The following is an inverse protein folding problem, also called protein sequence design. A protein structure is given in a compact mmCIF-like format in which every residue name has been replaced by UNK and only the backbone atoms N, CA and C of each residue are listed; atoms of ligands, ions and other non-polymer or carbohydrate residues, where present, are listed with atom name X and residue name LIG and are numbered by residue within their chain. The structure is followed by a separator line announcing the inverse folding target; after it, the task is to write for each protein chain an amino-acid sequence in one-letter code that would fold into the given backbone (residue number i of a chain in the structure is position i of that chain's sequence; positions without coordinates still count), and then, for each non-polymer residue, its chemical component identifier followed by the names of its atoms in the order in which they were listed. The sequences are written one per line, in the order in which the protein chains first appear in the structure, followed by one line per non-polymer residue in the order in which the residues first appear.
data_IF_652667561596
#
_entry.id   IF_652667561596
#
_cell.length_a   1.000
_cell.length_b   1.000
_cell.length_c   1.000
_cell.angle_alpha   90.00
_cell.angle_beta   90.00
_cell.angle_gamma   90.00
#
_symmetry.space_group_name_H-M   'P 1'
#
loop_
_entity.id
_entity.type
_entity.pdbx_description
1 polymer ?
#
# COMPACT_ATOMS: atom_id res chain seq x y z
N UNK A 1 -43.58 -15.96 -12.47
CA UNK A 1 -43.51 -15.26 -13.64
C UNK A 1 -42.35 -13.80 -13.11
N UNK A 2 -43.46 -12.95 -12.57
CA UNK A 2 -43.27 -11.18 -11.88
C UNK A 2 -41.97 -11.43 -10.54
N UNK A 3 -42.10 -12.60 -10.05
CA UNK A 3 -40.78 -12.93 -8.90
C UNK A 3 -39.78 -13.48 -9.87
N UNK A 4 -39.74 -13.86 -10.91
CA UNK A 4 -38.74 -14.07 -12.27
C UNK A 4 -37.92 -13.17 -12.48
N UNK A 5 -38.54 -11.90 -12.94
CA UNK A 5 -37.85 -10.89 -13.69
C UNK A 5 -37.25 -9.69 -12.76
N UNK A 6 -37.74 -9.92 -11.41
CA UNK A 6 -37.00 -8.70 -10.39
C UNK A 6 -35.64 -9.46 -10.13
N UNK A 7 -35.72 -10.32 -10.30
CA UNK A 7 -34.07 -11.68 -9.78
C UNK A 7 -32.96 -11.58 -11.21
N UNK A 8 -33.74 -11.34 -12.73
CA UNK A 8 -32.92 -10.97 -13.67
C UNK A 8 -31.70 -10.11 -13.14
N UNK A 9 -31.78 -8.66 -13.03
CA UNK A 9 -31.03 -8.18 -12.10
C UNK A 9 -29.43 -8.69 -11.54
N UNK A 10 -30.09 -9.73 -10.81
CA UNK A 10 -28.72 -10.39 -10.00
C UNK A 10 -28.52 -11.24 -10.29
N UNK A 11 -29.13 -12.29 -11.46
CA UNK A 11 -28.70 -12.65 -12.17
C UNK A 11 -27.44 -12.70 -13.38
N UNK A 12 -28.06 -11.09 -14.05
CA UNK A 12 -26.87 -11.00 -14.87
C UNK A 12 -26.55 -9.82 -14.86
N UNK A 13 -26.92 -8.24 -14.12
CA UNK A 13 -26.74 -7.65 -13.82
C UNK A 13 -25.42 -7.86 -12.71
N UNK A 14 -25.80 -8.68 -11.63
CA UNK A 14 -24.55 -8.74 -10.56
C UNK A 14 -23.12 -9.59 -11.19
N UNK A 15 -23.24 -10.41 -11.88
CA UNK A 15 -22.08 -11.05 -12.49
C UNK A 15 -21.68 -10.00 -13.49
N UNK A 16 -22.57 -9.21 -14.44
CA UNK A 16 -21.67 -8.51 -15.86
C UNK A 16 -20.73 -7.19 -14.47
N UNK A 17 -21.75 -6.40 -13.27
CA UNK A 17 -20.47 -6.09 -12.66
C UNK A 17 -19.57 -6.51 -12.12
N UNK A 18 -19.36 -7.78 -11.60
CA UNK A 18 -17.85 -7.88 -11.08
C UNK A 18 -17.00 -8.72 -12.36
N UNK A 19 -17.67 -9.11 -13.63
CA UNK A 19 -16.97 -8.56 -14.80
C UNK A 19 -16.14 -7.77 -15.24
N UNK A 20 -16.87 -6.70 -14.98
CA UNK A 20 -16.34 -5.31 -15.34
C UNK A 20 -15.12 -4.92 -14.04
N UNK A 21 -15.49 -5.10 -13.19
CA UNK A 21 -14.64 -5.05 -11.77
C UNK A 21 -13.28 -5.78 -12.24
N UNK A 22 -13.57 -6.52 -12.44
CA UNK A 22 -11.95 -8.14 -12.68
C UNK A 22 -11.40 -7.55 -14.20
N UNK A 23 -12.31 -7.53 -15.10
CA UNK A 23 -11.60 -7.02 -16.56
C UNK A 23 -10.68 -5.51 -15.87
N UNK A 24 -11.43 -4.41 -14.88
CA UNK A 24 -10.60 -3.18 -15.18
C UNK A 24 -9.14 -3.21 -14.45
N UNK A 25 -8.90 -4.81 -13.56
CA UNK A 25 -7.61 -4.84 -12.64
C UNK A 25 -7.03 -5.72 -13.01
N UNK A 26 -7.20 -6.36 -14.73
CA UNK A 26 -6.76 -6.92 -16.06
C UNK A 26 -5.60 -6.54 -16.45
N UNK A 27 -4.64 -5.52 -16.48
CA UNK A 27 -3.67 -4.70 -17.24
C UNK A 27 -2.94 -5.48 -18.63
N UNK A 28 -2.70 -6.65 -17.98
CA UNK A 28 -1.93 -7.28 -19.10
C UNK A 28 -2.26 -8.67 -19.79
N UNK A 29 -2.58 -8.67 -21.47
CA UNK A 29 -2.93 -9.58 -22.20
C UNK A 29 -2.25 -11.09 -21.39
N UNK A 30 -0.75 -11.14 -21.52
CA UNK A 30 0.07 -12.03 -21.49
C UNK A 30 -0.37 -12.62 -19.55
N UNK A 31 -0.17 -13.74 -19.49
CA UNK A 31 -0.29 -14.45 -18.28
C UNK A 31 1.29 -14.32 -17.24
N UNK A 32 1.97 -14.29 -17.69
CA UNK A 32 3.53 -14.47 -16.61
C UNK A 32 3.37 -12.86 -16.07
N UNK A 33 2.83 -12.07 -17.51
CA UNK A 33 3.40 -10.47 -17.67
C UNK A 33 2.40 -10.04 -16.21
N UNK A 34 0.91 -10.81 -16.10
CA UNK A 34 0.38 -10.27 -15.33
C UNK A 34 0.56 -11.36 -13.97
N UNK A 35 1.09 -12.14 -14.12
CA UNK A 35 1.77 -12.46 -12.48
C UNK A 35 3.22 -11.94 -11.83
N UNK A 36 3.43 -10.99 -12.60
CA UNK A 36 5.08 -10.43 -12.54
C UNK A 36 4.69 -9.09 -12.12
N UNK A 37 3.37 -8.59 -12.69
CA UNK A 37 2.55 -7.12 -12.19
C UNK A 37 2.03 -7.53 -10.64
N UNK A 38 1.32 -8.69 -10.50
CA UNK A 38 0.52 -8.94 -9.13
C UNK A 38 1.58 -9.23 -8.31
N UNK A 39 2.52 -9.96 -8.50
CA UNK A 39 3.88 -9.83 -7.18
C UNK A 39 4.35 -8.77 -6.92
N UNK A 40 4.68 -8.01 -7.91
CA UNK A 40 4.81 -6.52 -7.68
C UNK A 40 4.01 -5.90 -6.83
N UNK A 41 2.53 -5.30 -7.39
CA UNK A 41 2.17 -4.89 -6.01
C UNK A 41 1.69 -5.97 -4.52
N UNK A 42 2.14 -7.11 -4.60
CA UNK A 42 1.95 -7.45 -3.25
C UNK A 42 3.44 -7.25 -2.23
N UNK A 43 4.51 -7.42 -2.81
CA UNK A 43 5.77 -6.90 -2.76
C UNK A 43 5.83 -5.42 -2.14
N UNK A 44 5.34 -4.61 -2.85
CA UNK A 44 5.07 -2.98 -2.83
C UNK A 44 4.32 -2.90 -1.64
N UNK A 45 3.03 -4.05 -1.48
CA UNK A 45 2.05 -3.49 -0.23
C UNK A 45 2.89 -4.23 1.02
N UNK A 46 3.61 -5.15 1.26
CA UNK A 46 4.36 -6.00 1.79
C UNK A 46 5.74 -4.94 2.45
N UNK A 47 6.43 -4.49 1.84
CA UNK A 47 7.14 -3.35 2.02
C UNK A 47 6.58 -1.92 2.24
N UNK A 48 5.57 -1.66 2.91
CA UNK A 48 4.88 -0.79 3.11
C UNK A 48 4.80 0.85 2.10
N UNK A 49 5.34 0.49 0.93
CA UNK A 49 5.63 1.61 -0.12
C UNK A 49 4.64 1.75 -1.15
N UNK A 50 3.10 1.19 -1.07
CA UNK A 50 2.42 1.29 -1.62
C UNK A 50 1.41 0.51 -1.26
N UNK A 51 -0.08 1.86 -0.91
CA UNK A 51 -1.12 0.84 -0.64
C UNK A 51 -2.58 0.63 -1.53
N UNK A 52 -1.76 0.95 -2.45
CA UNK A 52 -2.78 0.40 -4.03
C UNK A 52 -3.28 -0.77 -4.00
N UNK A 53 -2.95 -1.64 -3.49
CA UNK A 53 -3.21 -3.29 -3.30
C UNK A 53 -4.62 -3.07 -2.65
N UNK A 54 -4.85 -2.51 -1.15
CA UNK A 54 -6.10 -2.06 -0.35
C UNK A 54 -6.78 -0.90 -1.50
N UNK A 55 -6.54 0.09 -2.16
CA UNK A 55 -7.19 0.83 -2.27
C UNK A 55 -8.11 0.35 -3.67
N UNK A 56 -7.49 -0.45 -4.63
CA UNK A 56 -8.03 -1.12 -5.58
C UNK A 56 -8.74 -2.60 -5.30
N UNK A 57 -8.41 -2.70 -4.42
CA UNK A 57 -9.43 -3.94 -3.93
C UNK A 57 -8.65 -5.19 -4.74
N UNK A 58 -7.64 -5.22 -4.58
CA UNK A 58 -6.75 -6.07 -5.03
C UNK A 58 -6.97 -7.82 -4.98
N UNK A 59 -6.92 -7.62 -3.58
CA UNK A 59 -7.14 -9.18 -3.00
C UNK A 59 -8.58 -9.65 -3.37
N UNK A 60 -8.97 -9.13 -4.35
CA UNK A 60 -10.51 -9.78 -4.72
C UNK A 60 -10.14 -10.99 -6.10
N UNK A 61 -8.52 -10.30 -6.54
CA UNK A 61 -8.14 -11.23 -7.90
C UNK A 61 -6.70 -11.65 -7.40
N UNK A 62 -6.39 -11.21 -6.20
CA UNK A 62 -4.72 -11.54 -5.99
C UNK A 62 -4.22 -12.99 -5.59
N UNK A 63 -5.34 -13.69 -5.30
CA UNK A 63 -5.06 -15.50 -4.69
C UNK A 63 -5.48 -15.76 -6.54
N UNK A 64 -5.72 -15.47 -7.46
CA UNK A 64 -6.21 -16.15 -8.42
C UNK A 64 -4.99 -16.62 -9.76
N UNK A 65 -4.64 -16.84 -10.51
CA UNK A 65 -4.12 -16.89 -11.94
C UNK A 65 -5.42 -16.47 -12.69
N UNK A 66 -4.53 -15.38 -13.88
CA UNK A 66 -5.18 -14.52 -14.75
C UNK A 66 -6.53 -15.33 -15.22
N UNK A 67 -6.44 -16.64 -15.76
CA UNK A 67 -7.53 -17.63 -15.87
C UNK A 67 -8.47 -17.98 -15.11
N UNK A 68 -7.74 -18.02 -13.96
CA UNK A 68 -8.63 -18.11 -12.18
C UNK A 68 -9.28 -16.68 -12.07
N UNK A 69 -9.09 -15.42 -12.59
CA UNK A 69 -9.56 -14.38 -11.84
C UNK A 69 -11.45 -14.38 -12.17
N UNK A 70 -11.51 -15.04 -13.61
CA UNK A 70 -13.12 -15.03 -13.81
C UNK A 70 -13.49 -16.15 -13.80
N UNK A 71 -13.07 -17.30 -11.82
CA UNK A 71 -13.61 -18.42 -11.54
C UNK A 71 -14.51 -18.13 -10.90
N UNK A 72 -14.66 -17.10 -9.55
CA UNK A 72 -15.78 -16.26 -9.19
C UNK A 72 -17.13 -16.10 -10.40
N UNK A 73 -17.15 -15.47 -11.47
CA UNK A 73 -17.26 -15.50 -12.34
C UNK A 73 -18.64 -16.71 -12.73
N UNK A 74 -17.42 -17.74 -13.14
CA UNK A 74 -17.95 -18.88 -14.13
C UNK A 74 -19.05 -19.65 -12.61
N UNK A 75 -18.67 -19.87 -11.45
CA UNK A 75 -19.25 -20.10 -10.09
C UNK A 75 -20.59 -19.06 -9.57
N UNK A 76 -20.74 -18.21 -10.31
CA UNK A 76 -22.29 -17.42 -10.35
C UNK A 76 -23.00 -18.19 -11.90
N UNK A 77 -22.36 -18.40 -12.72
CA UNK A 77 -22.86 -18.85 -13.87
C UNK A 77 -23.09 -20.33 -13.44
N UNK A 78 -22.25 -21.01 -13.11
CA UNK A 78 -23.20 -22.78 -12.48
C UNK A 78 -24.14 -22.24 -11.61
N UNK A 79 -23.91 -21.56 -10.61
CA UNK A 79 -25.22 -21.47 -9.71
C UNK A 79 -26.25 -20.82 -10.51
N UNK A 80 -26.34 -20.17 -11.39
CA UNK A 80 -27.57 -19.29 -11.56
C UNK A 80 -27.68 -20.32 -12.94
N UNK A 81 -27.16 -21.42 -13.68
CA UNK A 81 -27.62 -22.47 -14.16
C UNK A 81 -28.24 -23.76 -13.29
N UNK A 82 -27.68 -23.84 -12.39
CA UNK A 82 -28.23 -25.18 -11.77
C UNK A 82 -29.67 -24.46 -11.15
N UNK A 83 -29.80 -23.31 -10.41
CA UNK A 83 -30.90 -23.00 -10.32
C UNK A 83 -32.34 -23.03 -11.67
N UNK A 84 -31.89 -22.26 -12.70
CA UNK A 84 -32.54 -22.10 -13.53
C UNK A 84 -33.39 -23.93 -14.24
N UNK A 85 -32.02 -25.07 -13.57
CA UNK A 85 -32.56 -26.50 -14.01
C UNK A 85 -33.67 -26.86 -12.81
N UNK A 86 -33.49 -26.87 -11.76
CA UNK A 86 -34.55 -26.40 -10.37
C UNK A 86 -35.28 -26.31 -10.78
N UNK A 87 -35.49 -24.93 -11.38
CA UNK A 87 -37.39 -24.24 -11.82
C UNK A 87 -37.75 -24.34 -12.92
N UNK A 88 -37.43 -24.66 -13.89
CA UNK A 88 -38.11 -24.86 -14.80
C UNK A 88 -37.95 -26.21 -15.19
N UNK A 89 -37.33 -27.55 -14.72
CA UNK A 89 -37.46 -29.35 -14.91
C UNK A 89 -38.36 -29.43 -13.21
N UNK A 90 -38.94 -28.97 -12.67
CA UNK A 90 -39.68 -29.15 -11.01
C UNK A 90 -40.33 -29.97 -11.43
N UNK A 91 -41.46 -29.91 -12.40
CA UNK A 91 -42.25 -31.52 -12.14
C UNK A 91 -41.16 -32.73 -13.33
N UNK A 92 -40.47 -32.75 -13.91
CA UNK A 92 -39.67 -33.73 -14.33
C UNK A 92 -38.81 -34.40 -13.54
N UNK A 93 -38.59 -35.00 -12.60
CA UNK A 93 -37.28 -35.28 -12.05
C UNK A 93 -36.29 -35.56 -12.14
N UNK A 94 -36.75 -36.84 -13.78
CA UNK A 94 -35.34 -37.43 -14.39
C UNK A 94 -34.93 -36.36 -15.34
N UNK A 95 -35.43 -35.40 -15.87
CA UNK A 95 -34.66 -34.94 -16.58
C UNK A 95 -34.42 -33.64 -15.89
N UNK A 96 -34.70 -33.53 -15.17
CA UNK A 96 -33.69 -32.52 -13.60
C UNK A 96 -32.63 -32.78 -12.93
N UNK A 97 -32.64 -34.00 -12.87
CA UNK A 97 -31.34 -34.49 -11.45
C UNK A 97 -30.54 -34.85 -12.99
N UNK A 98 -30.53 -35.90 -14.57
CA UNK A 98 -30.21 -35.93 -15.55
C UNK A 98 -29.16 -34.62 -15.70
N UNK A 99 -29.89 -33.41 -16.54
CA UNK A 99 -29.19 -32.16 -16.42
C UNK A 99 -28.22 -31.41 -15.48
N UNK A 100 -28.60 -31.58 -13.98
CA UNK A 100 -27.64 -31.28 -12.76
C UNK A 100 -26.56 -32.21 -12.33
N UNK A 101 -26.34 -33.61 -12.86
CA UNK A 101 -25.27 -34.32 -12.98
C UNK A 101 -25.10 -34.15 -14.17
N UNK A 102 -24.84 -34.22 -15.90
CA UNK A 102 -24.18 -33.74 -16.92
C UNK A 102 -23.77 -31.80 -16.98
N UNK A 103 -24.29 -31.19 -16.07
CA UNK A 103 -23.35 -30.34 -15.82
C UNK A 103 -22.50 -30.37 -14.62
N UNK A 104 -22.79 -30.59 -13.86
CA UNK A 104 -21.66 -31.00 -12.55
C UNK A 104 -20.48 -31.97 -13.44
N UNK A 105 -20.55 -32.91 -13.81
CA UNK A 105 -19.62 -33.68 -14.79
C UNK A 105 -18.55 -32.71 -15.64
N UNK A 106 -19.62 -31.92 -16.49
CA UNK A 106 -18.96 -30.90 -17.47
C UNK A 106 -18.24 -30.21 -16.99
N UNK A 107 -18.59 -29.16 -15.96
CA UNK A 107 -17.68 -28.31 -14.87
C UNK A 107 -16.67 -28.91 -14.07
N UNK A 108 -16.49 -30.11 -13.51
CA UNK A 108 -15.47 -31.01 -12.92
C UNK A 108 -14.75 -31.55 -14.13
N UNK A 109 -14.93 -31.75 -15.52
CA UNK A 109 -13.88 -31.93 -16.52
C UNK A 109 -13.49 -30.77 -17.40
N UNK A 110 -14.18 -29.47 -17.36
CA UNK A 110 -13.44 -28.63 -17.49
C UNK A 110 -12.33 -28.39 -16.99
N UNK A 111 -12.14 -28.04 -15.81
CA UNK A 111 -11.31 -27.88 -14.74
C UNK A 111 -10.42 -28.84 -14.19
N UNK A 112 -10.76 -30.08 -13.98
CA UNK A 112 -9.87 -31.51 -14.18
C UNK A 112 -9.05 -31.65 -15.88
N UNK A 113 -9.76 -31.14 -16.33
CA UNK A 113 -8.62 -30.94 -17.83
C UNK A 113 -7.34 -30.33 -17.68
N UNK A 114 -7.47 -29.09 -17.19
CA UNK A 114 -6.66 -28.26 -16.66
C UNK A 114 -5.97 -28.70 -16.01
N UNK A 115 -6.32 -29.58 -14.56
CA UNK A 115 -5.25 -30.25 -13.98
C UNK A 115 -4.13 -31.13 -14.76
N UNK A 116 -5.06 -31.85 -16.08
CA UNK A 116 -4.10 -32.80 -16.69
C UNK A 116 -3.10 -32.58 -17.65
N UNK A 117 -3.49 -31.57 -18.30
CA UNK A 117 -2.79 -30.73 -19.44
C UNK A 117 -1.80 -29.54 -18.88
N UNK A 118 -2.16 -29.27 -18.07
CA UNK A 118 -1.51 -27.58 -18.23
C UNK A 118 -1.55 -27.13 -16.76
N UNK A 119 -0.68 -27.78 -15.93
CA UNK A 119 -0.88 -27.36 -14.12
C UNK A 119 -1.25 -26.17 -14.05
N UNK A 120 -0.39 -25.27 -14.37
CA UNK A 120 -0.02 -23.49 -14.35
C UNK A 120 -0.79 -22.43 -14.92
N UNK A 121 -1.43 -23.04 -15.96
CA UNK A 121 -2.51 -22.23 -16.96
C UNK A 121 -3.93 -22.36 -16.85
N UNK A 122 -4.25 -23.96 -15.65
CA UNK A 122 -5.70 -23.86 -16.22
C UNK A 122 -6.31 -23.66 -14.66
N UNK A 123 -5.50 -23.57 -13.50
CA UNK A 123 -5.87 -23.89 -12.40
C UNK A 123 -6.22 -22.61 -11.78
N UNK A 124 -7.90 -22.35 -11.27
CA UNK A 124 -7.90 -20.71 -10.98
C UNK A 124 -7.22 -20.47 -9.23
N UNK A 125 -6.59 -21.16 -8.95
CA UNK A 125 -6.00 -20.48 -7.89
C UNK A 125 -4.90 -20.46 -8.04
N UNK A 126 -4.00 -19.68 -7.12
CA UNK A 126 -2.06 -19.45 -7.64
C UNK A 126 -1.61 -20.53 -6.45
N UNK A 127 -2.38 -21.19 -5.27
CA UNK A 127 -1.83 -21.83 -4.29
C UNK A 127 -2.34 -23.43 -5.17
N UNK A 128 -1.60 -24.30 -4.87
CA UNK A 128 -2.06 -25.72 -5.02
C UNK A 128 -2.92 -26.71 -3.97
N UNK A 129 -2.68 -26.04 -2.63
CA UNK A 129 -3.66 -26.60 -1.75
C UNK A 129 -5.36 -26.15 -1.93
N UNK A 130 -5.41 -24.70 -2.27
CA UNK A 130 -6.68 -24.56 -2.60
C UNK A 130 -7.42 -24.71 -3.84
N UNK A 131 -6.51 -25.30 -4.77
CA UNK A 131 -6.86 -25.78 -5.94
C UNK A 131 -7.39 -27.37 -5.76
N UNK A 132 -6.62 -27.94 -4.78
CA UNK A 132 -6.97 -29.67 -4.22
C UNK A 132 -8.32 -29.29 -3.93
N UNK A 133 -8.26 -28.37 -2.64
CA UNK A 133 -9.76 -28.35 -2.23
C UNK A 133 -11.48 -28.25 -2.48
N UNK A 134 -10.92 -27.34 -4.23
CA UNK A 134 -12.46 -27.25 -5.02
C UNK A 134 -12.22 -28.40 -6.09
N UNK A 135 -10.71 -29.06 -6.28
CA UNK A 135 -11.19 -30.25 -7.13
C UNK A 135 -11.90 -31.16 -6.12
N UNK A 136 -11.57 -31.76 -5.14
CA UNK A 136 -12.03 -32.41 -4.16
C UNK A 136 -13.88 -31.79 -3.27
N UNK A 137 -13.89 -30.79 -3.43
CA UNK A 137 -15.84 -30.09 -3.73
C UNK A 137 -16.31 -30.33 -4.82
N UNK A 138 -15.49 -30.36 -5.94
CA UNK A 138 -16.02 -30.91 -7.41
C UNK A 138 -16.51 -32.14 -7.97
N UNK A 139 -15.40 -33.40 -7.43
CA UNK A 139 -16.05 -34.82 -7.35
C UNK A 139 -16.92 -35.04 -6.57
N UNK A 140 -16.94 -34.54 -5.22
CA UNK A 140 -18.01 -34.41 -3.90
C UNK A 140 -19.18 -33.94 -5.15
N UNK A 141 -19.18 -33.21 -5.94
CA UNK A 141 -20.87 -32.28 -6.29
C UNK A 141 -20.96 -33.71 -7.44
N UNK A 142 -19.96 -34.11 -8.22
CA UNK A 142 -20.37 -34.81 -9.16
C UNK A 142 -21.12 -36.49 -8.64
N UNK A 143 -19.99 -37.26 -7.26
CA UNK A 143 -20.90 -38.00 -7.02
C UNK A 143 -22.22 -38.00 -6.41
N UNK A 144 -22.54 -36.55 -5.72
CA UNK A 144 -24.32 -35.82 -5.14
C UNK A 144 -25.12 -36.25 -6.16
N UNK A 145 -24.83 -35.69 -7.58
CA UNK A 145 -25.18 -35.31 -8.72
C UNK A 145 -25.59 -36.64 -9.28
N UNK A 146 -24.77 -37.98 -9.45
CA UNK A 146 -25.15 -38.95 -9.95
C UNK A 146 -25.39 -40.24 -9.43
N UNK A 147 -25.87 -39.72 -7.48
CA UNK A 147 -26.69 -40.47 -6.80
C UNK A 147 -27.74 -40.29 -6.87
N UNK A 148 -28.10 -38.55 -7.09
CA UNK A 148 -29.59 -37.84 -7.38
C UNK A 148 -30.18 -38.40 -8.83
N UNK A 149 -29.24 -38.66 -10.03
CA UNK A 149 -29.40 -38.82 -10.89
C UNK A 149 -30.09 -40.35 -10.80
N UNK A 150 -29.76 -41.60 -10.20
CA UNK A 150 -30.05 -43.04 -10.34
C UNK A 150 -31.21 -43.40 -9.15
N UNK A 151 -31.29 -41.95 -8.50
CA UNK A 151 -32.76 -42.22 -7.81
C UNK A 151 -33.81 -41.47 -8.97
N UNK A 152 -33.65 -40.51 -9.35
CA UNK A 152 -34.88 -40.08 -10.29
C UNK A 152 -35.28 -41.04 -11.17
N UNK A 153 -33.98 -42.04 -11.99
CA UNK A 153 -34.42 -42.68 -13.03
C UNK A 153 -35.16 -44.08 -12.30
N UNK A 154 -35.18 -44.23 -10.95
CA UNK A 154 -35.54 -45.34 -10.58
C UNK A 154 -34.14 -46.31 -10.58
N UNK A 155 -32.96 -46.59 -10.71
CA UNK A 155 -32.17 -47.64 -10.23
C UNK A 155 -32.09 -48.21 -8.95
N UNK A 156 -32.52 -49.63 -9.05
CA UNK A 156 -33.00 -50.61 -7.83
C UNK A 156 -31.64 -51.02 -8.48
N UNK A 157 -30.48 -50.69 -6.83
CA UNK A 157 -29.00 -50.99 -6.65
C UNK A 157 -29.18 -51.44 -4.97
N UNK A 158 -28.24 -52.55 -4.51
CA UNK A 158 -28.27 -52.31 -3.19
C UNK A 158 -27.60 -50.90 -2.78
N UNK A 159 -26.56 -50.31 -3.31
CA UNK A 159 -26.27 -48.91 -3.24
C UNK A 159 -27.24 -47.80 -3.07
N UNK A 160 -28.51 -47.81 -3.84
CA UNK A 160 -29.44 -46.79 -3.90
C UNK A 160 -30.58 -47.09 -3.17
N UNK A 161 -30.26 -47.80 -2.22
CA UNK A 161 -31.48 -48.28 -1.02
C UNK A 161 -31.06 -47.00 -0.22
N UNK A 162 -32.35 -46.35 0.35
CA UNK A 162 -32.08 -44.83 0.83
C UNK A 162 -31.29 -45.06 2.22
N UNK A 163 -31.29 -45.73 2.79
CA UNK A 163 -30.52 -46.22 4.01
C UNK A 163 -28.88 -46.18 3.67
N UNK A 164 -28.65 -47.45 2.42
CA UNK A 164 -27.22 -47.10 2.32
C UNK A 164 -26.92 -45.96 1.32
N UNK A 165 -27.78 -46.09 0.95
CA UNK A 165 -27.02 -44.51 0.32
C UNK A 165 -27.01 -43.26 1.10
N UNK A 166 -28.01 -43.32 2.08
CA UNK A 166 -27.38 -42.05 2.97
C UNK A 166 -26.34 -42.41 3.70
N UNK A 167 -25.81 -43.45 4.10
CA UNK A 167 -24.19 -44.53 4.97
C UNK A 167 -23.63 -43.61 3.67
N UNK A 168 -23.35 -43.90 2.41
CA UNK A 168 -22.17 -43.69 1.92
C UNK A 168 -22.30 -42.38 1.13
N UNK A 169 -23.26 -41.61 0.99
CA UNK A 169 -22.94 -40.73 0.86
C UNK A 169 -22.31 -39.38 1.75
N UNK A 170 -22.75 -39.66 3.35
CA UNK A 170 -22.29 -39.01 4.36
C UNK A 170 -20.99 -39.84 4.64
N UNK A 171 -20.43 -41.30 4.59
CA UNK A 171 -19.38 -41.03 4.60
C UNK A 171 -18.43 -40.70 3.98
N UNK A 172 -18.55 -40.27 2.37
CA UNK A 172 -17.58 -39.71 1.28
C UNK A 172 -17.61 -38.38 1.51
N UNK A 173 -18.68 -37.78 1.77
CA UNK A 173 -18.57 -36.10 2.08
C UNK A 173 -18.00 -35.80 3.78
N UNK A 174 -17.62 -36.72 4.47
CA UNK A 174 -17.62 -36.91 5.84
C UNK A 174 -15.92 -37.08 5.65
N UNK A 175 -15.46 -37.84 4.79
CA UNK A 175 -14.45 -38.09 4.20
C UNK A 175 -13.64 -36.90 3.55
N UNK A 176 -13.88 -36.67 2.28
CA UNK A 176 -13.69 -35.42 1.84
C UNK A 176 -13.93 -34.04 2.46
N UNK A 177 -14.94 -33.69 3.64
CA UNK A 177 -14.95 -32.66 4.70
C UNK A 177 -13.37 -32.86 5.55
N UNK A 178 -13.09 -33.80 5.89
CA UNK A 178 -11.97 -34.09 6.77
C UNK A 178 -10.51 -34.25 6.01
N UNK A 179 -10.51 -34.20 4.86
CA UNK A 179 -9.57 -33.69 3.67
C UNK A 179 -9.41 -32.73 3.96
N UNK A 180 -10.36 -32.09 3.43
CA UNK A 180 -10.44 -30.63 3.34
C UNK A 180 -10.17 -29.98 4.82
N UNK A 181 -10.24 -30.14 5.31
CA UNK A 181 -10.41 -29.92 6.91
C UNK A 181 -8.75 -30.20 7.40
N UNK A 182 -8.06 -31.20 6.73
CA UNK A 182 -6.76 -31.47 7.14
C UNK A 182 -5.89 -30.83 6.19
N UNK A 183 -6.18 -30.58 5.14
CA UNK A 183 -5.43 -29.31 4.11
C UNK A 183 -5.36 -28.08 4.74
N UNK A 184 -6.52 -27.27 5.22
CA UNK A 184 -7.11 -26.27 5.73
C UNK A 184 -5.90 -26.00 7.01
N UNK A 185 -5.70 -27.05 8.07
CA UNK A 185 -5.11 -27.23 9.07
C UNK A 185 -3.68 -27.16 9.09
N UNK A 186 -3.14 -28.06 8.04
CA UNK A 186 -2.46 -27.90 8.02
C UNK A 186 -1.41 -26.96 7.00
N UNK A 187 -2.60 -26.29 6.03
CA UNK A 187 -1.67 -24.97 5.57
C UNK A 187 -1.95 -24.38 6.95
N UNK A 188 -2.73 -24.14 7.86
CA UNK A 188 -3.07 -23.32 9.07
C UNK A 188 -1.53 -23.04 9.89
N UNK A 189 -1.14 -24.23 9.96
CA UNK A 189 -0.62 -24.73 10.99
C UNK A 189 1.48 -25.02 10.21
N UNK A 190 1.33 -24.93 9.20
CA UNK A 190 2.76 -25.36 8.30
C UNK A 190 2.85 -23.39 7.24
N UNK A 191 1.58 -23.39 7.28
CA UNK A 191 1.92 -21.91 6.90
C UNK A 191 2.48 -20.77 7.96
N UNK A 192 3.74 -21.02 7.83
CA UNK A 192 5.07 -19.79 7.51
C UNK A 192 4.99 -19.20 6.28
N UNK A 193 5.01 -18.07 6.02
CA UNK A 193 4.13 -17.31 5.03
C UNK A 193 4.84 -17.74 3.29
N UNK A 194 5.52 -18.97 3.15
CA UNK A 194 6.34 -19.59 2.19
C UNK A 194 5.60 -19.81 0.89
N UNK A 195 4.68 -20.45 0.89
CA UNK A 195 3.67 -20.35 -0.39
C UNK A 195 3.06 -19.73 -1.31
N UNK A 196 3.34 -18.24 -0.55
CA UNK A 196 2.62 -17.06 -1.50
C UNK A 196 3.95 -16.91 -2.57
N UNK A 197 3.85 -16.95 -3.98
CA UNK A 197 4.91 -16.48 -5.01
C UNK A 197 5.40 -15.42 -4.66
N UNK A 198 5.29 -14.14 -4.33
CA UNK A 198 6.25 -13.13 -3.58
C UNK A 198 6.80 -13.10 -2.71
N UNK A 199 6.83 -14.19 -1.67
CA UNK A 199 7.55 -14.47 -0.16
C UNK A 199 8.54 -15.41 -1.41
N UNK A 200 8.25 -16.08 -1.56
CA UNK A 200 9.46 -16.85 -2.95
C UNK A 200 10.45 -15.94 -3.29
N UNK A 201 9.63 -15.03 -3.96
CA UNK A 201 10.84 -14.05 -4.69
C UNK A 201 11.78 -13.33 -3.88
N UNK A 202 11.16 -12.90 -2.69
CA UNK A 202 11.62 -12.31 -1.13
C UNK A 202 12.85 -13.37 -0.39
N UNK A 203 12.28 -14.23 -0.28
CA UNK A 203 13.52 -15.49 -0.05
C UNK A 203 14.34 -15.49 -0.86
N UNK A 204 14.16 -15.46 -2.32
CA UNK A 204 15.44 -16.19 -3.29
C UNK A 204 16.02 -14.37 -3.08
N UNK A 205 15.25 -13.26 -3.13
CA UNK A 205 16.22 -12.22 -2.98
C UNK A 205 17.12 -12.03 -1.60
N UNK A 206 16.69 -12.64 -0.34
CA UNK A 206 17.29 -12.94 0.88
C UNK A 206 18.16 -13.69 0.92
N UNK A 207 18.34 -15.05 0.29
CA UNK A 207 19.60 -15.96 0.09
C UNK A 207 20.82 -15.47 -0.83
N UNK A 208 20.64 -14.27 -1.68
CA UNK A 208 21.87 -13.99 -2.37
C UNK A 208 22.27 -12.52 -1.95
N UNK A 209 22.95 -12.64 -0.92
CA UNK A 209 23.97 -11.09 -0.35
C UNK A 209 23.54 -10.13 -1.00
N UNK A 210 24.34 -9.67 -2.59
CA UNK A 210 24.54 -8.75 -3.44
C UNK A 210 23.22 -8.17 -3.58
N UNK A 211 21.90 -9.01 -3.81
CA UNK A 211 20.45 -8.61 -4.47
C UNK A 211 20.10 -7.81 -3.39
N UNK A 212 20.09 -8.45 -2.15
CA UNK A 212 20.19 -7.84 -0.55
C UNK A 212 19.79 -6.36 -0.68
N UNK A 213 21.81 -6.58 -0.65
CA UNK A 213 22.10 -4.96 -0.45
C UNK A 213 21.42 -4.19 -1.57
N UNK A 214 21.45 -4.66 -2.92
CA UNK A 214 21.14 -3.80 -3.90
C UNK A 214 19.37 -2.95 -3.99
N UNK A 215 18.63 -4.25 -3.56
CA UNK A 215 17.48 -4.15 -3.44
C UNK A 215 17.16 -3.00 -2.65
N UNK A 216 17.49 -3.80 -0.66
CA UNK A 216 17.74 -2.28 0.18
C UNK A 216 18.09 -1.55 -0.23
N UNK A 217 18.83 -0.60 -0.97
CA UNK A 217 18.89 0.43 -1.95
C UNK A 217 17.96 1.01 -2.79
N UNK A 218 17.52 0.07 -3.65
CA UNK A 218 16.28 0.56 -4.49
C UNK A 218 15.02 1.16 -3.70
N UNK A 219 14.81 -0.33 -2.76
CA UNK A 219 13.79 0.00 -1.87
C UNK A 219 13.85 1.50 -0.77
N UNK A 220 14.79 1.73 -0.55
CA UNK A 220 15.35 3.32 0.41
C UNK A 220 14.99 4.35 -0.69
N UNK A 221 15.77 4.53 -1.42
CA UNK A 221 15.36 5.61 -3.18
C UNK A 221 13.86 5.65 -3.37
N UNK A 222 12.92 4.67 -3.27
CA UNK A 222 11.72 4.57 -3.55
C UNK A 222 11.13 5.20 -2.80
N UNK A 223 11.55 5.07 -1.46
CA UNK A 223 10.72 5.67 -0.25
C UNK A 223 11.17 6.87 0.11
N UNK A 224 11.93 7.78 0.10
CA UNK A 224 12.77 8.84 0.10
C UNK A 224 12.07 9.62 -1.37
N UNK A 225 12.04 8.83 -2.50
CA UNK A 225 11.17 9.78 -3.50
C UNK A 225 9.96 10.03 -3.36
N UNK A 226 8.92 9.01 -2.64
CA UNK A 226 7.66 9.19 -2.50
C UNK A 226 7.65 9.95 -0.81
N UNK A 227 8.18 10.52 0.22
CA UNK A 227 8.68 11.41 0.81
C UNK A 227 8.99 12.84 0.01
N UNK A 228 9.67 12.87 -0.35
CA UNK A 228 9.87 14.39 -1.36
C UNK A 228 8.86 14.52 -2.15
N UNK A 229 8.16 13.62 -3.11
CA UNK A 229 6.91 13.70 -3.63
C UNK A 229 5.65 14.41 -2.58
N UNK A 230 5.85 14.01 -1.84
CA UNK A 230 4.29 14.88 -0.92
C UNK A 230 5.00 15.83 -0.11
N UNK A 231 5.99 15.90 0.17
CA UNK A 231 7.00 17.38 0.74
C UNK A 231 6.70 18.33 -0.29
N UNK A 232 6.86 17.96 -2.07
CA UNK A 232 6.66 18.82 -2.86
C UNK A 232 5.20 19.30 -3.15
N UNK A 233 4.45 18.14 -3.37
CA UNK A 233 3.06 18.52 -3.19
C UNK A 233 2.16 18.99 -2.15
N UNK A 234 2.53 19.22 -0.92
CA UNK A 234 2.19 20.07 -0.07
C UNK A 234 2.81 21.15 0.19
N UNK A 235 3.78 21.69 -0.45
CA UNK A 235 4.02 23.12 -0.72
C UNK A 235 3.67 23.69 -1.39
N UNK A 236 3.61 24.88 -0.85
CA UNK A 236 3.06 26.07 -2.16
C UNK A 236 4.46 26.21 -2.75
N UNK A 237 4.12 26.18 -4.15
CA UNK A 237 4.55 26.71 -5.14
C UNK A 237 6.09 27.61 -5.47
N UNK A 238 5.95 28.50 -4.29
CA UNK A 238 6.55 29.65 -4.00
C UNK A 238 7.82 28.80 -3.51
N UNK A 239 7.88 27.65 -2.27
CA UNK A 239 8.45 27.17 -1.93
C UNK A 239 9.17 25.90 -1.75
N UNK A 240 8.48 25.38 -2.92
CA UNK A 240 8.68 24.11 -3.20
C UNK A 240 10.15 23.63 -3.46
N UNK A 241 10.71 22.56 -3.05
CA UNK A 241 11.86 22.35 -3.50
C UNK A 241 12.37 21.76 -4.14
N UNK A 242 12.83 22.43 -5.40
CA UNK A 242 13.01 21.84 -6.86
C UNK A 242 14.17 20.87 -7.28
N UNK A 243 15.31 21.24 -5.98
CA UNK A 243 16.46 20.74 -5.97
C UNK A 243 16.72 19.36 -6.08
N UNK A 244 15.73 19.29 -4.27
CA UNK A 244 15.75 17.92 -3.71
C UNK A 244 14.89 17.04 -5.24
N UNK A 245 13.81 17.32 -5.63
CA UNK A 245 13.29 16.93 -6.69
C UNK A 245 14.07 16.18 -7.63
N UNK A 246 14.74 17.50 -8.62
CA UNK A 246 15.35 16.74 -9.22
C UNK A 246 16.56 15.69 -8.90
N UNK A 247 17.35 15.89 -7.42
CA UNK A 247 18.46 15.26 -7.21
C UNK A 247 17.73 13.54 -7.03
N UNK A 248 16.48 13.59 -6.28
CA UNK A 248 15.68 11.98 -6.22
C UNK A 248 15.63 12.02 -7.75
N UNK A 249 15.12 12.55 -8.47
CA UNK A 249 15.11 12.14 -10.47
C UNK A 249 16.01 11.39 -10.66
N UNK A 250 17.45 12.04 -10.42
CA UNK A 250 18.38 11.63 -11.02
C UNK A 250 18.95 10.06 -10.04
N UNK A 251 18.51 9.63 -8.74
CA UNK A 251 18.90 8.77 -8.05
C UNK A 251 18.29 7.85 -8.50
N UNK A 252 16.94 8.15 -8.72
CA UNK A 252 15.68 7.02 -8.88
C UNK A 252 16.23 6.62 -10.27
N UNK A 253 16.98 7.51 -11.76
CA UNK A 253 17.04 6.93 -12.76
C UNK A 253 18.41 5.74 -12.79
N UNK A 254 19.30 6.07 -12.14
CA UNK A 254 20.15 5.26 -11.86
C UNK A 254 19.61 4.23 -11.59
N UNK A 255 19.11 3.81 -10.16
CA UNK A 255 18.45 2.64 -9.94
C UNK A 255 17.57 1.54 -10.74
N UNK A 256 16.88 2.78 -11.40
CA UNK A 256 16.19 1.91 -12.33
C UNK A 256 17.30 1.24 -13.58
N UNK A 257 18.05 2.11 -14.10
CA UNK A 257 19.08 1.34 -15.25
C UNK A 257 19.87 0.06 -14.43
N UNK A 258 19.89 0.26 -13.14
CA UNK A 258 20.65 -0.97 -12.74
C UNK A 258 19.55 -2.07 -12.28
N UNK A 259 18.42 -1.85 -11.71
CA UNK A 259 17.08 -2.85 -11.98
C UNK A 259 16.84 -3.26 -13.42
N UNK A 260 16.60 -2.26 -14.28
CA UNK A 260 16.44 -2.70 -15.51
C UNK A 260 18.04 -3.69 -15.87
N UNK A 261 19.14 -3.90 -15.75
CA UNK A 261 20.16 -4.39 -16.03
C UNK A 261 20.19 -5.81 -15.79
N UNK A 262 19.27 -5.95 -14.32
CA UNK A 262 19.61 -7.59 -13.82
C UNK A 262 18.09 -7.89 -14.38
N UNK A 263 17.24 -7.32 -14.95
CA UNK A 263 15.93 -8.06 -15.01
C UNK A 263 15.15 -8.00 -14.01
N UNK A 264 15.26 -6.94 -13.00
CA UNK A 264 14.63 -7.28 -11.68
C UNK A 264 13.29 -6.94 -12.03
N UNK A 265 12.00 -7.39 -10.77
CA UNK A 265 10.86 -7.62 -10.59
C UNK A 265 10.62 -5.67 -9.89
N UNK A 266 11.34 -4.88 -9.48
CA UNK A 266 11.37 -3.62 -9.38
C UNK A 266 11.54 -2.60 -10.19
N UNK A 267 12.35 -3.18 -11.53
CA UNK A 267 12.38 -2.41 -12.87
C UNK A 267 10.98 -1.67 -12.81
N UNK A 268 9.52 -2.03 -12.63
CA UNK A 268 8.65 -1.75 -12.65
C UNK A 268 8.20 -0.36 -11.69
N UNK A 269 8.16 -0.85 -10.39
CA UNK A 269 7.67 0.48 -9.69
C UNK A 269 8.85 1.56 -9.34
N UNK A 270 10.24 1.62 -10.06
CA UNK A 270 11.10 2.61 -10.05
C UNK A 270 10.72 2.99 -11.21
N UNK A 271 10.05 2.59 -11.96
CA UNK A 271 9.72 3.61 -13.64
C UNK A 271 8.09 4.17 -13.29
N UNK A 272 7.81 3.62 -13.07
CA UNK A 272 6.46 4.36 -12.78
C UNK A 272 6.90 5.46 -11.32
N UNK A 273 7.27 5.19 -10.35
CA UNK A 273 7.72 6.60 -9.57
C UNK A 273 8.34 7.08 -10.32
N UNK A 274 9.40 7.26 -11.06
CA UNK A 274 10.23 7.79 -11.97
C UNK A 274 9.18 8.81 -12.86
N UNK A 275 8.67 8.36 -13.65
CA UNK A 275 7.58 8.89 -14.78
C UNK A 275 6.65 9.57 -14.00
N UNK A 276 6.00 9.68 -12.98
CA UNK A 276 5.32 10.73 -11.97
C UNK A 276 6.14 11.27 -11.18
N UNK A 277 7.14 11.21 -10.83
CA UNK A 277 8.29 12.72 -10.36
C UNK A 277 8.61 13.42 -11.53
N UNK A 278 8.61 13.12 -13.30
CA UNK A 278 9.07 13.72 -14.35
C UNK A 278 7.91 14.51 -14.67
N UNK A 279 6.51 13.75 -14.40
CA UNK A 279 5.55 14.35 -14.73
C UNK A 279 4.90 15.53 -13.69
N UNK A 280 5.26 15.33 -12.34
CA UNK A 280 4.97 16.76 -11.31
C UNK A 280 6.08 17.55 -11.78
N UNK A 281 7.27 17.62 -12.11
CA UNK A 281 8.41 18.32 -12.15
C UNK A 281 7.59 19.17 -13.13
N UNK A 282 7.70 18.74 -15.06
CA UNK A 282 6.93 19.18 -16.29
C UNK A 282 6.12 19.81 -15.78
N UNK A 283 4.89 19.55 -14.80
CA UNK A 283 3.82 20.71 -14.76
C UNK A 283 4.12 21.80 -13.50
N UNK A 284 4.82 21.51 -12.33
CA UNK A 284 4.81 22.54 -11.65
C UNK A 284 5.98 23.01 -11.49
N UNK A 285 7.18 23.02 -12.45
CA UNK A 285 8.57 23.56 -12.57
C UNK A 285 8.69 24.74 -13.30
N UNK A 286 6.82 24.92 -14.52
CA UNK A 286 7.17 26.78 -14.78
C UNK A 286 7.11 27.76 -13.85
N UNK A 287 5.85 27.48 -13.30
CA UNK A 287 5.25 27.87 -11.90
C UNK A 287 6.29 28.46 -10.61
N UNK A 288 7.06 27.44 -10.21
CA UNK A 288 7.89 27.18 -9.12
C UNK A 288 8.86 28.51 -9.10
N UNK A 289 8.94 29.53 -8.20
CA UNK A 289 9.49 30.55 -7.87
C UNK A 289 11.16 30.40 -7.07
N UNK A 290 11.24 28.96 -6.60
CA UNK A 290 12.65 28.55 -5.84
C UNK A 290 13.38 27.92 -6.96
N UNK A 291 13.52 28.42 -8.30
CA UNK A 291 14.43 27.89 -9.61
C UNK A 291 15.71 27.84 -9.33
N UNK A 292 16.39 28.64 -8.84
CA UNK A 292 17.89 29.94 -8.57
C UNK A 292 18.76 29.00 -7.27
N UNK A 293 20.15 28.72 -7.59
CA UNK A 293 21.00 28.27 -6.93
C UNK A 293 20.73 29.45 -5.31
N UNK A 294 20.64 30.43 -6.13
CA UNK A 294 21.19 31.92 -5.34
C UNK A 294 19.31 31.63 -4.07
N UNK A 295 18.47 31.11 -4.18
CA UNK A 295 17.86 30.70 -2.83
C UNK A 295 18.54 30.52 -2.09
N UNK A 296 19.10 28.85 -2.22
CA UNK A 296 19.24 28.48 -1.18
C UNK A 296 21.43 28.84 -0.67
N UNK A 297 21.10 29.75 -1.12
CA UNK A 297 22.71 30.15 -0.42
C UNK A 297 22.74 30.85 0.53
N UNK A 298 21.16 31.82 0.81
CA UNK A 298 20.82 32.73 1.85
C UNK A 298 20.26 31.75 2.96
N UNK A 299 20.23 30.51 2.84
CA UNK A 299 19.72 29.32 3.95
C UNK A 299 20.76 28.61 4.48
N UNK A 300 21.99 28.75 3.41
CA UNK A 300 22.79 27.69 3.93
C UNK A 300 24.36 28.54 4.88
N UNK A 301 23.98 30.16 4.65
CA UNK A 301 24.92 30.77 5.88
C UNK A 301 24.74 30.42 7.23
N UNK A 302 25.85 30.11 7.93
CA UNK A 302 25.49 29.82 8.91
C UNK A 302 24.83 30.55 10.00
N UNK A 303 24.86 31.89 9.90
CA UNK A 303 23.93 32.57 10.61
C UNK A 303 23.02 32.84 10.41
N UNK A 304 22.31 32.26 9.41
CA UNK A 304 20.84 32.64 9.15
C UNK A 304 20.41 30.82 9.74
N UNK A 305 20.87 30.09 9.47
CA UNK A 305 20.81 28.79 9.32
C UNK A 305 20.77 28.91 11.33
N UNK A 306 21.44 28.94 12.07
CA UNK A 306 21.61 28.98 13.72
C UNK A 306 20.25 29.50 13.86
N UNK A 307 20.08 30.92 13.27
CA UNK A 307 19.21 31.51 13.80
C UNK A 307 17.33 30.38 13.58
N UNK A 308 17.39 30.35 12.14
CA UNK A 308 15.92 29.06 11.78
C UNK A 308 16.37 27.61 12.51
N UNK A 309 17.22 27.27 12.95
CA UNK A 309 17.39 26.24 13.62
C UNK A 309 17.16 26.29 15.04
N UNK A 310 17.85 27.38 15.95
CA UNK A 310 17.33 28.20 17.14
C UNK A 310 15.26 28.50 17.10
N UNK A 311 15.22 29.01 15.94
CA UNK A 311 13.57 28.95 16.07
C UNK A 311 12.74 27.71 16.05
N UNK A 312 13.11 26.96 15.04
CA UNK A 312 12.81 25.33 15.23
C UNK A 312 12.40 24.86 16.30
N UNK A 313 13.69 24.53 16.66
CA UNK A 313 13.54 23.77 18.19
C UNK A 313 12.71 24.93 19.14
N UNK A 314 12.37 26.40 19.17
CA UNK A 314 12.04 26.91 20.11
C UNK A 314 10.65 26.59 19.64
N UNK A 315 10.10 26.90 18.42
CA UNK A 315 8.70 26.13 18.19
C UNK A 315 8.44 25.11 18.44
N UNK A 316 9.55 24.13 18.41
CA UNK A 316 9.28 22.29 18.75
C UNK A 316 8.66 22.40 20.30
N UNK A 317 9.34 23.39 21.17
CA UNK A 317 8.85 23.21 22.56
C UNK A 317 7.61 23.91 22.75
N UNK A 318 7.13 24.60 22.07
CA UNK A 318 6.11 25.69 22.45
C UNK A 318 4.58 24.35 22.50
N UNK A 319 3.78 24.77 23.48
CA UNK A 319 2.66 24.25 23.87
C UNK A 319 1.52 24.86 22.17
N UNK A 320 1.16 23.38 21.50
CA UNK A 320 0.31 23.81 20.42
C UNK A 320 -0.58 24.93 20.05
N UNK A 321 -1.05 25.72 20.87
CA UNK A 321 -1.96 26.70 21.04
C UNK A 321 -1.25 28.42 20.99
N UNK A 322 -0.08 27.87 21.59
CA UNK A 322 0.88 29.52 21.41
C UNK A 322 1.39 29.19 19.80
N UNK A 323 1.84 28.02 19.32
CA UNK A 323 2.66 28.01 18.40
C UNK A 323 1.59 28.01 16.85
N UNK A 324 0.29 28.05 16.97
CA UNK A 324 -0.73 28.34 16.14
C UNK A 324 -0.81 29.69 16.07
N UNK A 325 -0.89 30.45 16.98
CA UNK A 325 -0.94 32.04 17.06
C UNK A 325 -0.06 33.08 16.67
N UNK A 326 1.34 32.24 16.79
CA UNK A 326 2.48 32.92 16.51
C UNK A 326 2.48 32.74 15.18
N UNK A 327 2.29 31.37 14.63
CA UNK A 327 2.54 31.57 13.29
C UNK A 327 1.21 32.24 11.96
N UNK A 328 0.35 32.42 13.23
CA UNK A 328 -1.12 33.68 11.81
C UNK A 328 -0.47 34.60 12.29
N UNK A 329 0.48 35.57 13.57
CA UNK A 329 0.98 36.73 13.41
C UNK A 329 1.93 36.91 12.45
N UNK A 330 3.01 35.67 12.52
CA UNK A 330 4.06 35.30 11.56
C UNK A 330 3.49 35.89 9.76
N UNK A 331 2.15 35.30 9.62
CA UNK A 331 1.83 35.43 8.32
C UNK A 331 1.10 36.73 8.15
N UNK A 332 0.20 37.55 8.95
CA UNK A 332 0.27 38.43 8.90
C UNK A 332 1.01 39.44 8.76
N UNK A 333 2.43 39.40 9.40
CA UNK A 333 3.28 40.18 9.57
C UNK A 333 3.90 40.00 7.83
N UNK A 334 3.89 38.77 7.42
CA UNK A 334 4.26 38.29 6.06
C UNK A 334 3.79 39.37 5.09
N UNK A 335 2.39 39.56 5.37
CA UNK A 335 1.13 40.20 4.24
C UNK A 335 1.15 41.19 4.57
N UNK A 336 1.67 42.20 5.33
CA UNK A 336 1.72 43.27 5.52
C UNK A 336 2.87 44.28 4.59
N UNK A 337 3.94 43.61 4.19
CA UNK A 337 5.10 43.82 3.02
C UNK A 337 6.01 44.65 3.70
N UNK A 338 6.13 44.77 5.13
CA UNK A 338 6.71 46.22 5.68
C UNK A 338 8.67 45.42 5.87
N UNK A 339 8.95 44.96 5.42
CA UNK A 339 10.55 45.16 5.12
C UNK A 339 11.39 45.94 5.78
N UNK A 340 10.86 47.25 5.58
CA UNK A 340 11.77 48.33 5.68
C UNK A 340 11.24 49.27 6.99
N UNK A 341 11.54 49.35 7.81
CA UNK A 341 11.73 50.39 9.19
C UNK A 341 12.32 49.78 10.60
N UNK A 342 12.08 48.74 10.72
CA UNK A 342 12.34 47.81 12.26
C UNK A 342 14.04 48.21 12.44
N UNK A 343 14.22 48.74 12.17
CA UNK A 343 16.30 48.65 12.39
C UNK A 343 17.42 50.03 13.07
N UNK A 344 16.13 51.08 12.89
CA UNK A 344 17.18 52.34 13.59
C UNK A 344 16.30 52.38 14.93
N UNK A 345 15.41 52.14 15.77
CA UNK A 345 14.49 52.38 16.44
C UNK A 345 15.26 51.52 17.71
N UNK A 346 15.49 50.13 17.41
CA UNK A 346 15.66 49.35 17.95
C UNK A 346 17.49 49.14 18.81
N UNK A 347 17.73 49.62 17.76
CA UNK A 347 19.69 49.75 17.55
C UNK A 347 19.51 50.73 18.20
N UNK A 348 19.13 52.01 18.34
CA UNK A 348 19.25 53.28 18.96
C UNK A 348 18.28 53.05 20.38
N UNK A 349 17.63 52.03 21.13
CA UNK A 349 17.34 51.77 22.23
C UNK A 349 18.62 51.13 22.73
N UNK A 350 19.05 49.91 22.02
CA UNK A 350 20.05 49.23 22.07
C UNK A 350 21.68 50.04 22.79
N UNK A 351 21.91 50.90 21.98
CA UNK A 351 22.84 52.21 22.09
C UNK A 351 22.69 52.90 23.68
N UNK A 352 20.90 53.60 23.62
CA UNK A 352 20.66 54.03 24.92
C UNK A 352 21.26 52.98 25.96
N UNK A 353 20.87 51.90 25.99
CA UNK A 353 21.00 51.57 27.28
C UNK A 353 22.48 50.87 27.56
N UNK A 354 23.01 50.51 26.57
CA UNK A 354 24.77 50.29 26.58
C UNK A 354 25.25 51.33 27.31
N UNK A 355 24.86 52.85 26.54
CA UNK A 355 25.28 53.71 26.88
C UNK A 355 24.66 54.30 28.38
N UNK A 356 24.47 54.06 29.27
CA UNK A 356 23.53 53.93 30.60
C UNK A 356 24.21 53.41 31.31
N UNK A 357 24.22 51.94 31.22
CA UNK A 357 24.80 50.60 31.70
C UNK A 357 26.78 51.12 31.86
N UNK A 358 27.15 51.99 30.88
CA UNK A 358 28.55 52.46 30.77
C UNK A 358 28.61 53.47 32.17
N UNK A 359 27.72 54.43 32.10
CA UNK A 359 27.84 55.44 32.89
C UNK A 359 27.47 54.97 34.29
N UNK A 360 26.53 54.34 34.32
CA UNK A 360 26.39 53.75 35.80
C UNK A 360 27.02 52.75 36.89
N UNK A 361 27.83 51.67 35.32
CA UNK A 361 29.17 51.45 36.16
C UNK A 361 30.35 52.67 36.44
N UNK A 362 31.07 53.05 35.43
CA UNK A 362 31.23 54.48 35.83
C UNK A 362 31.49 55.36 36.91
N UNK A 363 30.27 55.33 37.41
CA UNK A 363 29.54 55.89 38.93
C UNK A 363 29.82 54.84 40.03
N UNK A 364 29.53 53.66 39.85
CA UNK A 364 29.92 52.58 40.98
C UNK A 364 31.12 52.55 41.40
N UNK A 365 32.23 52.95 40.19
CA UNK A 365 33.90 52.54 40.17
C UNK A 365 34.27 53.93 40.95
N UNK A 366 33.77 54.93 40.36
CA UNK A 366 34.10 56.19 41.46
C UNK A 366 33.93 56.49 42.86
N UNK A 367 32.73 55.74 43.19
CA UNK A 367 32.37 55.52 44.81
C UNK A 367 32.75 54.69 45.81
N UNK A 368 33.21 53.76 45.04
CA UNK A 368 34.16 52.36 45.14
C UNK A 368 35.32 52.95 45.36
N UNK A 369 35.98 54.15 44.54
CA UNK A 369 37.10 54.34 44.62
C UNK A 369 37.06 55.78 46.03
N UNK A 370 35.70 56.43 46.19
CA UNK A 370 35.92 57.14 47.09
C UNK A 370 35.77 56.62 48.26
N UNK A 371 35.56 55.40 48.71
CA UNK A 371 34.85 54.89 49.88
C UNK A 371 36.27 53.84 50.50
N UNK A 372 37.21 53.56 49.65
CA UNK A 372 38.56 53.15 49.83
C UNK A 372 39.51 54.51 50.35
N UNK A 373 39.27 55.63 49.47
CA UNK A 373 40.19 56.99 50.24
C UNK A 373 39.99 57.07 51.76
N UNK A 374 38.48 57.51 51.78
CA UNK A 374 38.23 57.53 53.18
C UNK A 374 38.26 56.07 54.14
N UNK A 375 38.09 54.92 54.21
CA UNK A 375 38.96 53.98 54.90
C UNK A 375 40.33 54.30 55.15
N UNK A 376 40.95 54.55 53.74
CA UNK A 376 42.69 54.79 54.19
C UNK A 376 42.85 55.75 54.77
N UNK A 377 42.01 57.22 54.75
CA UNK A 377 42.23 58.29 55.62
C UNK A 377 41.97 58.00 57.27
N UNK A 378 40.95 57.18 57.25
CA UNK A 378 40.39 56.46 58.73
C UNK A 378 41.27 55.69 59.33
N UNK A 379 41.77 55.04 58.18
CA UNK A 379 43.21 53.91 59.35
C UNK A 379 44.62 54.69 59.42
N UNK A 380 44.66 56.01 58.69
CA UNK A 380 45.70 56.79 59.14
C UNK A 380 46.06 57.36 60.45
N UNK A 381 44.62 57.86 60.76
CA UNK A 381 43.87 58.83 61.12
C UNK A 381 44.09 57.52 62.70
N UNK A 382 43.70 56.42 62.93
CA UNK A 382 43.81 55.63 63.76
C UNK A 382 44.97 54.83 64.03
N UNK A 383 45.98 54.80 63.44
CA UNK A 383 47.64 55.32 63.69
C UNK A 383 48.16 56.28 64.20
N UNK A 384 47.94 57.26 64.58
CA UNK A 384 48.29 58.42 65.05
C UNK A 384 47.66 58.55 66.12
#
# INVERSE_FOLDING_TARGET
AVCSALNLPVFFGFPYMVYKYIKATIIYNYEPDHEKRLQVWEILQMLSLDDHWLQNQLWLTSSFTKFGAYYRLHMLYLKAWMLIIFVFFRFDFQWQSGLACVTSVAFTVYYGFGFTTSWKRHLPFRNMKSNLIMMLTFILMVVNSTFGMFNAFGVRSPITVGSTQSYFLWAFSAGACYIALALLIYQLITSKVYDWPSVHTLDRIWHNEEHVAKVAHWVHCIREALLVKADFLLAPLEVADIDALEESIRVLRSCWLSARSMGSLFEVPLSETLEELLFIHSTRYPAALRKHPYWNSEYVKPEVRSVLQKRYYDHSIMAPKKRRVLFKLLAIRFMQGDRGSFNMDVAVQQAKQDALDKQVRERHEAELISLIEKRKQERLLLAQ
#
